data_IF_934824935201
#
_entry.id   IF_934824935201
#
_cell.length_a   1.000
_cell.length_b   1.000
_cell.length_c   1.000
_cell.angle_alpha   90.00
_cell.angle_beta   90.00
_cell.angle_gamma   90.00
#
_symmetry.space_group_name_H-M   'P 1'
#
loop_
_entity.id
_entity.type
_entity.pdbx_description
1 polymer ?
#
# COMPACT_ATOMS: atom_id res chain seq x y z
N UNK A 1 -3.84 -26.20 -1.55
CA UNK A 1 -4.19 -24.64 -0.98
C UNK A 1 -4.12 -24.10 -2.33
N UNK A 2 -5.61 -23.43 -2.02
CA UNK A 2 -5.73 -22.43 -3.48
C UNK A 2 -4.67 -21.03 -3.17
N UNK A 3 -4.34 -20.77 -4.31
CA UNK A 3 -3.60 -19.31 -4.32
C UNK A 3 -4.26 -17.97 -3.65
N UNK A 4 -6.06 -18.60 -3.55
CA UNK A 4 -6.66 -17.48 -2.90
C UNK A 4 -6.86 -17.14 -1.91
N UNK A 5 -6.54 -18.60 -1.07
CA UNK A 5 -7.04 -18.95 0.21
C UNK A 5 -5.20 -18.24 1.26
N UNK A 6 -4.50 -17.20 0.52
CA UNK A 6 -3.35 -17.06 0.75
C UNK A 6 -3.65 -15.83 1.76
N UNK A 7 -3.00 -14.99 2.67
CA UNK A 7 -3.37 -13.95 3.07
C UNK A 7 -2.08 -13.13 2.03
N UNK A 8 -2.43 -11.67 2.18
CA UNK A 8 -1.27 -11.27 1.10
C UNK A 8 -0.53 -10.11 2.22
N UNK A 9 0.44 -9.86 1.65
CA UNK A 9 1.26 -9.09 2.37
C UNK A 9 1.77 -8.02 1.47
N UNK A 10 0.68 -6.46 2.31
CA UNK A 10 1.00 -5.58 1.19
C UNK A 10 1.21 -4.48 2.17
N UNK A 11 1.28 -3.09 2.01
CA UNK A 11 1.68 -2.35 2.04
C UNK A 11 0.37 -0.83 2.00
N UNK A 12 0.01 -0.56 3.19
CA UNK A 12 -0.70 0.95 3.56
C UNK A 12 0.00 2.02 3.83
N UNK A 13 0.08 3.52 2.99
CA UNK A 13 0.74 4.59 3.85
C UNK A 13 -0.78 5.02 4.34
N UNK A 14 -0.82 5.93 5.65
CA UNK A 14 -1.20 6.66 5.86
C UNK A 14 -0.45 7.82 6.20
N UNK A 15 -0.98 9.17 5.35
CA UNK A 15 -0.19 10.44 5.45
C UNK A 15 -1.20 11.83 5.67
N UNK A 16 -1.02 12.96 6.47
CA UNK A 16 -1.33 13.94 6.38
C UNK A 16 -0.61 14.89 5.53
N UNK A 17 0.49 15.02 4.52
CA UNK A 17 0.98 15.56 3.77
C UNK A 17 0.05 16.32 3.04
N UNK A 18 -0.09 18.17 3.18
CA UNK A 18 -0.91 18.61 2.71
C UNK A 18 -0.85 18.66 0.76
N UNK A 19 -0.04 18.27 0.32
CA UNK A 19 0.21 17.76 -1.47
C UNK A 19 -0.33 16.75 -1.19
N UNK A 20 -0.29 15.72 -1.31
CA UNK A 20 -0.89 14.07 -1.06
C UNK A 20 -2.25 14.37 -0.79
N UNK A 21 -2.81 15.32 0.06
CA UNK A 21 -4.05 15.24 0.23
C UNK A 21 -4.80 15.94 -0.88
N UNK A 22 -4.22 17.03 -1.55
CA UNK A 22 -4.59 17.97 -2.56
C UNK A 22 -4.67 17.12 -3.78
N UNK A 23 -3.65 16.07 -4.31
CA UNK A 23 -3.52 15.32 -5.12
C UNK A 23 -5.06 14.32 -5.11
N UNK A 24 -4.38 13.54 -3.54
CA UNK A 24 -6.32 12.75 -3.28
C UNK A 24 -7.34 13.44 -3.72
N UNK A 25 -7.56 14.68 -3.13
CA UNK A 25 -9.09 15.45 -3.83
C UNK A 25 -9.27 15.36 -5.47
N UNK A 26 -8.24 15.76 -6.22
CA UNK A 26 -7.81 15.89 -7.23
C UNK A 26 -8.12 14.45 -7.69
N UNK A 27 -7.87 13.63 -7.68
CA UNK A 27 -7.86 12.04 -8.38
C UNK A 27 -9.33 11.61 -8.12
N UNK A 28 -9.65 11.84 -6.83
CA UNK A 28 -11.05 11.80 -6.40
C UNK A 28 -12.46 12.33 -7.04
N UNK A 29 -12.25 13.57 -7.33
CA UNK A 29 -13.04 14.35 -8.35
C UNK A 29 -12.98 14.23 -9.69
N UNK A 30 -11.91 13.63 -10.20
CA UNK A 30 -11.35 13.58 -11.90
C UNK A 30 -12.08 11.85 -12.01
N UNK A 31 -11.91 11.16 -10.79
CA UNK A 31 -12.72 9.56 -11.08
C UNK A 31 -13.96 10.17 -10.94
N UNK A 32 -14.75 10.41 -9.90
CA UNK A 32 -15.94 10.75 -10.22
C UNK A 32 -16.61 11.33 -11.45
N UNK A 33 -15.41 11.89 -12.44
CA UNK A 33 -16.29 12.67 -13.58
C UNK A 33 -15.74 11.80 -14.48
N UNK A 34 -14.84 10.53 -14.76
CA UNK A 34 -14.80 9.71 -14.95
C UNK A 34 -13.54 10.28 -16.16
N UNK A 35 -13.04 11.24 -15.78
CA UNK A 35 -11.73 12.10 -16.35
C UNK A 35 -10.20 11.80 -15.40
N UNK A 36 -9.42 10.55 -15.84
CA UNK A 36 -8.31 10.83 -14.58
C UNK A 36 -7.13 11.60 -14.79
N UNK A 37 -7.41 12.40 -15.90
CA UNK A 37 -6.88 13.38 -16.87
C UNK A 37 -6.75 14.54 -15.49
N UNK A 38 -4.93 14.92 -15.03
CA UNK A 38 -4.59 15.56 -14.04
C UNK A 38 -3.64 16.14 -13.74
N UNK A 39 -3.19 17.27 -13.42
CA UNK A 39 -2.02 17.26 -13.12
C UNK A 39 -1.35 17.27 -11.82
N UNK A 40 -0.56 15.86 -11.17
CA UNK A 40 -0.78 15.73 -9.89
C UNK A 40 0.95 16.05 -10.04
N UNK A 41 0.76 16.64 -8.70
CA UNK A 41 2.15 16.55 -8.06
C UNK A 41 3.10 15.25 -7.78
N UNK A 42 3.00 14.48 -6.85
CA UNK A 42 2.98 13.70 -6.07
C UNK A 42 2.21 12.13 -6.50
N UNK A 43 1.13 12.23 -7.14
CA UNK A 43 0.48 10.84 -7.02
C UNK A 43 0.70 10.56 -9.01
N UNK A 44 1.65 9.06 -9.31
CA UNK A 44 1.48 8.77 -10.20
C UNK A 44 -0.27 8.22 -10.68
N UNK A 45 -0.86 8.91 -11.46
CA UNK A 45 -2.29 8.07 -11.60
C UNK A 45 -1.97 7.45 -13.22
N UNK A 46 -2.58 6.08 -13.32
CA UNK A 46 -2.39 5.46 -14.72
C UNK A 46 -4.00 6.32 -14.82
N UNK A 47 -4.54 6.43 -16.33
CA UNK A 47 -3.40 5.25 -17.60
C UNK A 47 -2.19 6.83 -17.75
N UNK A 48 -2.32 7.81 -17.90
CA UNK A 48 -1.35 8.81 -18.29
C UNK A 48 -0.46 9.10 -17.28
N UNK A 49 -0.18 9.03 -16.03
CA UNK A 49 0.64 9.77 -15.66
C UNK A 49 1.79 8.66 -14.59
N UNK A 50 1.57 7.49 -14.54
CA UNK A 50 1.79 6.06 -13.67
C UNK A 50 3.45 5.52 -14.51
N UNK A 51 2.97 5.75 -15.99
CA UNK A 51 3.97 4.76 -16.55
C UNK A 51 5.13 6.12 -16.83
N UNK A 52 4.88 6.91 -17.06
CA UNK A 52 5.80 8.14 -17.24
C UNK A 52 6.61 8.40 -15.89
N UNK A 53 5.87 8.12 -14.95
CA UNK A 53 6.46 8.73 -13.45
C UNK A 53 8.02 7.75 -13.32
N UNK A 54 7.26 6.31 -13.83
CA UNK A 54 8.53 5.41 -13.73
C UNK A 54 9.64 5.32 -14.26
N UNK A 55 9.14 6.39 -15.78
CA UNK A 55 10.58 6.01 -16.86
C UNK A 55 11.10 7.32 -16.60
N UNK A 56 10.57 8.41 -15.71
CA UNK A 56 11.47 9.27 -15.47
C UNK A 56 12.41 8.33 -13.99
N UNK A 57 12.27 8.09 -13.24
CA UNK A 57 12.97 7.43 -12.17
C UNK A 57 14.08 6.43 -13.03
N UNK A 58 13.80 5.84 -13.96
CA UNK A 58 14.81 4.74 -14.53
C UNK A 58 15.38 6.07 -15.20
N UNK A 59 15.30 7.26 -16.41
CA UNK A 59 16.22 7.99 -16.72
C UNK A 59 16.81 8.64 -16.08
N UNK A 60 15.96 8.91 -14.62
CA UNK A 60 17.39 9.50 -13.72
C UNK A 60 18.61 8.90 -13.21
N UNK A 61 18.08 7.17 -13.11
CA UNK A 61 19.18 6.64 -12.65
C UNK A 61 20.28 6.22 -13.45
N UNK A 62 19.88 6.43 -15.16
CA UNK A 62 20.66 6.24 -16.38
C UNK A 62 21.34 7.12 -16.40
N UNK A 63 20.87 8.35 -16.01
CA UNK A 63 21.90 9.68 -15.86
C UNK A 63 23.02 9.84 -15.16
N UNK A 64 22.52 9.27 -14.13
CA UNK A 64 23.36 8.92 -13.11
C UNK A 64 24.60 7.85 -13.21
N UNK A 65 24.59 6.83 -13.94
CA UNK A 65 25.39 6.04 -13.92
C UNK A 65 26.54 6.22 -15.15
N UNK A 66 25.68 7.39 -16.30
CA UNK A 66 26.54 7.41 -17.54
C UNK A 66 27.56 9.08 -16.78
N UNK A 67 27.37 9.53 -16.15
CA UNK A 67 28.26 10.49 -15.31
C UNK A 67 28.85 9.57 -14.16
N UNK A 68 28.93 8.60 -13.89
CA UNK A 68 29.84 7.72 -13.23
C UNK A 68 29.20 7.50 -11.30
N UNK A 69 28.17 8.08 -11.30
CA UNK A 69 27.52 8.05 -9.87
C UNK A 69 27.12 6.55 -9.62
N UNK A 70 27.06 5.77 -8.45
CA UNK A 70 26.11 4.67 -8.15
C UNK A 70 24.92 4.78 -8.01
N UNK A 71 24.45 4.02 -9.07
CA UNK A 71 23.30 3.92 -9.51
C UNK A 71 22.28 2.88 -9.40
N UNK A 72 20.90 2.54 -9.01
CA UNK A 72 20.42 1.51 -9.00
C UNK A 72 18.90 1.56 -8.89
N UNK A 73 18.47 0.71 -9.35
CA UNK A 73 16.93 0.47 -9.48
C UNK A 73 16.31 -0.79 -8.87
N UNK A 74 15.47 -0.39 -7.44
CA UNK A 74 14.51 -2.11 -7.13
C UNK A 74 13.17 -1.96 -7.35
N UNK A 75 12.36 -2.98 -7.95
CA UNK A 75 11.38 -3.36 -8.50
C UNK A 75 10.68 -4.34 -7.68
N UNK A 76 9.61 -3.99 -7.21
CA UNK A 76 8.65 -5.21 -6.48
C UNK A 76 7.71 -5.23 -7.02
N UNK A 77 7.12 -6.71 -8.15
CA UNK A 77 6.09 -6.71 -8.89
C UNK A 77 4.94 -7.52 -8.93
N UNK A 78 3.96 -8.50 -8.84
CA UNK A 78 3.31 -9.23 -9.12
C UNK A 78 3.92 -9.71 -10.83
N UNK A 79 3.74 -8.83 -11.57
CA UNK A 79 4.13 -9.27 -12.89
C UNK A 79 4.88 -8.05 -13.95
N UNK A 80 5.65 -8.21 -15.14
CA UNK A 80 6.02 -7.10 -15.73
C UNK A 80 5.91 -7.53 -17.36
N UNK A 81 5.32 -6.82 -17.74
CA UNK A 81 5.01 -7.09 -19.52
C UNK A 81 4.75 -6.70 -20.39
N UNK A 82 4.68 -5.34 -19.65
CA UNK A 82 4.95 -3.61 -20.46
C UNK A 82 6.37 -3.68 -21.24
N UNK A 83 6.47 -3.84 -22.61
CA UNK A 83 7.05 -3.92 -23.54
C UNK A 83 7.96 -2.35 -23.32
N UNK A 84 7.73 -1.48 -22.68
CA UNK A 84 8.44 0.08 -23.26
C UNK A 84 9.19 0.36 -21.88
N UNK A 85 8.73 -0.39 -20.62
CA UNK A 85 9.58 -0.49 -19.28
C UNK A 85 10.46 -1.65 -19.48
N UNK A 86 10.21 -2.85 -20.04
CA UNK A 86 11.20 -3.69 -20.48
C UNK A 86 12.31 -3.13 -20.95
N UNK A 87 12.47 -2.41 -22.21
CA UNK A 87 12.59 -1.96 -22.90
C UNK A 87 13.59 -0.64 -22.27
N UNK A 88 13.28 -0.13 -21.65
CA UNK A 88 14.11 1.60 -20.69
C UNK A 88 14.47 0.20 -19.51
N UNK A 89 14.04 -0.81 -18.86
CA UNK A 89 14.97 -1.08 -17.92
C UNK A 89 16.49 -1.88 -18.69
N UNK A 90 16.63 -2.31 -20.09
CA UNK A 90 17.21 -2.87 -20.58
C UNK A 90 18.38 -1.39 -20.98
N UNK A 91 17.84 -0.88 -21.01
CA UNK A 91 18.87 0.66 -21.20
C UNK A 91 19.12 1.44 -20.24
N UNK A 92 18.66 0.99 -19.11
CA UNK A 92 19.09 1.40 -17.68
C UNK A 92 20.42 0.15 -17.25
N UNK A 93 20.44 -0.89 -17.45
CA UNK A 93 21.14 -2.21 -17.69
C UNK A 93 22.56 -1.74 -18.48
N UNK A 94 22.54 -1.05 -19.62
CA UNK A 94 22.91 -1.29 -20.40
C UNK A 94 24.53 0.49 -20.25
N UNK A 95 23.37 1.17 -19.47
CA UNK A 95 23.82 1.94 -19.27
C UNK A 95 24.94 2.04 -17.70
N UNK A 96 24.83 0.68 -17.04
CA UNK A 96 25.29 0.27 -15.84
C UNK A 96 24.68 0.59 -14.91
N UNK A 97 23.60 0.44 -14.97
CA UNK A 97 22.66 0.53 -13.69
C UNK A 97 22.03 -0.83 -13.12
N UNK A 98 22.56 -0.87 -11.59
CA UNK A 98 22.66 -2.14 -11.08
C UNK A 98 20.71 -2.16 -10.97
N UNK A 99 20.10 -3.22 -11.46
CA UNK A 99 18.60 -3.65 -11.48
C UNK A 99 18.21 -4.78 -10.65
N UNK A 100 17.76 -4.73 -9.40
CA UNK A 100 17.11 -6.07 -8.56
C UNK A 100 15.73 -5.70 -8.53
N UNK A 101 15.05 -7.43 -8.90
CA UNK A 101 13.89 -7.42 -9.21
C UNK A 101 12.85 -8.38 -8.39
N UNK A 102 12.08 -8.30 -7.99
CA UNK A 102 11.06 -9.55 -6.69
C UNK A 102 9.91 -9.52 -8.15
N UNK A 103 9.65 -10.30 -8.56
CA UNK A 103 8.46 -10.61 -9.30
C UNK A 103 7.95 -12.19 -9.12
N UNK A 104 6.85 -12.32 -8.34
CA UNK A 104 6.30 -13.52 -8.20
C UNK A 104 5.41 -14.33 -9.47
N UNK A 105 4.67 -13.56 -10.42
CA UNK A 105 4.29 -13.97 -11.43
C UNK A 105 5.07 -14.03 -12.72
N UNK A 106 4.61 -13.34 -13.88
CA UNK A 106 5.14 -13.18 -14.79
C UNK A 106 5.83 -12.19 -15.58
N UNK A 107 7.49 -12.96 -15.91
CA UNK A 107 8.39 -11.72 -16.09
C UNK A 107 8.61 -12.04 -17.94
N UNK A 108 8.25 -10.93 -18.93
CA UNK A 108 8.75 -11.05 -19.99
C UNK A 108 10.09 -10.37 -20.34
N UNK A 109 10.52 -10.36 -19.24
CA UNK A 109 12.47 -9.76 -19.61
C UNK A 109 12.98 -11.01 -19.11
N UNK A 110 13.69 -11.12 -19.29
CA UNK A 110 15.33 -11.81 -19.40
C UNK A 110 16.55 -11.22 -18.74
N UNK A 111 16.76 -11.70 -17.65
CA UNK A 111 17.93 -11.42 -16.76
C UNK A 111 19.56 -11.53 -17.36
N UNK A 112 20.37 -11.31 -17.16
CA UNK A 112 22.02 -11.72 -17.26
C UNK A 112 22.02 -11.90 -19.20
N UNK A 113 21.29 -11.41 -19.74
CA UNK A 113 21.74 -11.17 -21.44
C UNK A 113 22.67 -10.35 -21.35
N UNK A 114 24.27 -10.86 -21.90
CA UNK A 114 25.62 -9.93 -22.62
C UNK A 114 24.87 -8.93 -23.04
N UNK A 115 25.22 -7.63 -23.17
CA UNK A 115 25.45 -6.16 -23.66
C UNK A 115 23.86 -6.33 -23.54
N UNK A 116 22.65 -6.55 -22.90
CA UNK A 116 21.39 -5.86 -22.97
C UNK A 116 20.81 -5.83 -21.37
N UNK A 117 20.97 -7.10 -20.44
CA UNK A 117 20.60 -6.98 -19.28
C UNK A 117 21.36 -7.80 -17.68
N UNK A 118 22.82 -7.41 -18.51
CA UNK A 118 24.16 -8.42 -17.81
C UNK A 118 23.76 -7.92 -16.20
N UNK A 119 23.39 -6.61 -15.63
CA UNK A 119 22.81 -5.77 -14.95
C UNK A 119 21.72 -5.75 -14.23
N UNK A 120 20.69 -6.50 -14.82
CA UNK A 120 19.35 -7.43 -14.07
C UNK A 120 19.30 -8.38 -13.52
N UNK A 121 19.06 -8.30 -12.15
CA UNK A 121 18.75 -9.46 -11.66
C UNK A 121 17.07 -9.60 -10.96
N UNK A 122 16.76 -10.51 -11.15
CA UNK A 122 15.45 -11.24 -11.00
C UNK A 122 15.00 -12.18 -10.29
N UNK A 123 14.52 -12.13 -8.80
CA UNK A 123 13.83 -13.26 -7.73
C UNK A 123 12.66 -13.12 -7.82
N UNK A 124 11.93 -14.14 -7.85
CA UNK A 124 10.59 -14.91 -7.17
C UNK A 124 10.27 -15.59 -5.88
N UNK A 125 9.67 -15.21 -5.12
CA UNK A 125 9.61 -15.61 -3.92
C UNK A 125 7.96 -16.41 -3.47
N UNK A 126 7.89 -17.36 -3.60
CA UNK A 126 6.86 -17.88 -3.16
C UNK A 126 6.61 -18.73 -1.75
N UNK A 127 5.60 -18.22 -1.15
CA UNK A 127 6.05 -19.05 0.24
C UNK A 127 4.53 -19.09 0.76
N UNK A 128 4.51 -18.75 2.30
CA UNK A 128 3.19 -18.95 3.02
C UNK A 128 2.17 -17.71 2.43
N UNK A 129 2.92 -16.64 2.73
CA UNK A 129 1.97 -15.25 2.26
C UNK A 129 2.06 -15.19 0.17
N UNK A 130 0.65 -14.62 0.33
CA UNK A 130 1.04 -13.97 -1.17
C UNK A 130 1.54 -12.58 -1.43
N UNK A 131 2.85 -12.61 -2.11
CA UNK A 131 3.61 -11.27 -2.37
C UNK A 131 2.53 -10.24 -2.86
N UNK A 132 2.11 -9.59 -2.50
CA UNK A 132 1.57 -8.92 -3.41
C UNK A 132 1.86 -6.73 -3.50
N UNK A 133 2.17 -6.81 -2.49
CA UNK A 133 2.96 -5.44 -2.47
C UNK A 133 4.29 -4.92 -3.71
N UNK A 134 3.57 -4.13 -4.53
CA UNK A 134 4.79 -3.33 -5.44
C UNK A 134 4.88 -1.98 -5.33
N UNK A 135 6.48 -2.21 -5.35
CA UNK A 135 7.25 -1.09 -5.01
C UNK A 135 8.36 -0.87 -5.59
N UNK A 136 8.70 0.76 -6.25
CA UNK A 136 9.66 1.24 -7.16
C UNK A 136 10.39 2.13 -6.42
N UNK A 137 11.59 1.95 -6.53
CA UNK A 137 12.75 2.54 -5.70
C UNK A 137 13.86 2.85 -6.43
N UNK A 138 14.32 4.07 -6.18
CA UNK A 138 15.30 4.88 -7.38
C UNK A 138 16.30 4.80 -6.24
N UNK A 139 17.82 5.05 -6.75
CA UNK A 139 18.75 5.31 -6.33
C UNK A 139 19.45 4.09 -5.18
N UNK A 140 20.57 4.37 -4.98
CA UNK A 140 21.28 3.21 -4.16
C UNK A 140 20.51 2.57 -2.79
N UNK A 141 20.18 4.20 -2.24
CA UNK A 141 20.11 4.17 -0.45
C UNK A 141 18.28 4.08 -0.66
N UNK A 142 17.69 4.48 -1.60
CA UNK A 142 16.70 4.38 -2.37
C UNK A 142 15.90 5.64 -2.09
N UNK A 143 16.44 6.51 -1.98
CA UNK A 143 16.27 8.13 -1.51
C UNK A 143 14.98 8.29 -2.44
N UNK A 144 14.25 8.09 -3.54
CA UNK A 144 13.04 7.94 -4.12
C UNK A 144 12.26 6.64 -4.20
N UNK A 145 11.19 6.11 -3.56
CA UNK A 145 10.27 5.11 -3.49
C UNK A 145 8.81 5.54 -3.30
N UNK A 146 7.81 4.88 -4.20
CA UNK A 146 6.94 4.68 -4.37
C UNK A 146 5.95 3.26 -4.07
N UNK A 147 5.13 3.24 -3.45
CA UNK A 147 3.93 2.17 -3.02
C UNK A 147 2.98 2.33 -4.68
N UNK A 148 2.49 1.10 -4.45
CA UNK A 148 1.51 1.30 -6.06
C UNK A 148 0.75 0.05 -5.80
N UNK A 149 -0.59 -0.16 -6.65
CA UNK A 149 -1.50 -0.61 -6.85
C UNK A 149 -1.36 -1.06 -8.16
N UNK A 150 -0.16 -0.63 -9.24
CA UNK A 150 -0.09 -1.20 -10.63
C UNK A 150 0.93 -2.29 -10.62
N UNK A 151 1.02 -3.06 -11.16
CA UNK A 151 1.87 -4.09 -11.83
C UNK A 151 2.17 -3.18 -13.21
N UNK A 152 3.75 -3.38 -13.81
CA UNK A 152 4.09 -3.12 -14.88
C UNK A 152 3.84 -4.05 -15.75
N UNK A 153 2.11 -3.83 -16.46
CA UNK A 153 1.71 -4.59 -17.51
C UNK A 153 1.04 -3.44 -18.27
N UNK A 154 0.84 -3.63 -19.96
CA UNK A 154 0.01 -2.17 -20.43
C UNK A 154 -1.11 -2.33 -19.91
N UNK A 155 -1.86 -3.29 -19.67
CA UNK A 155 -3.48 -3.46 -18.83
C UNK A 155 -3.90 -2.17 -17.36
N UNK A 156 -2.42 -2.56 -16.67
CA UNK A 156 -2.84 -1.46 -15.54
C UNK A 156 -1.89 -0.10 -15.82
N UNK A 157 -1.26 0.20 -17.19
CA UNK A 157 -0.71 1.38 -17.29
C UNK A 157 -1.26 2.54 -18.14
N UNK A 158 -2.59 1.45 -18.93
CA UNK A 158 -3.02 2.17 -19.87
C UNK A 158 -4.46 2.06 -20.08
N UNK A 159 -5.43 0.84 -19.18
CA UNK A 159 -6.30 0.38 -19.25
C UNK A 159 -7.14 0.18 -17.97
N UNK A 160 -6.26 0.67 -17.01
CA UNK A 160 -7.00 0.60 -15.32
C UNK A 160 -6.88 1.97 -14.78
N UNK A 161 -7.58 2.15 -13.78
CA UNK A 161 -7.39 2.97 -12.50
C UNK A 161 -6.18 2.44 -11.74
N UNK A 162 -4.94 3.11 -11.70
CA UNK A 162 -4.36 2.62 -10.93
C UNK A 162 -3.44 3.70 -9.95
N UNK A 163 -2.74 3.84 -9.19
CA UNK A 163 -2.14 4.83 -8.38
C UNK A 163 -0.55 4.36 -8.02
N UNK A 164 0.19 5.06 -8.23
CA UNK A 164 1.60 5.01 -7.46
C UNK A 164 1.54 5.93 -6.41
N UNK A 165 2.00 6.31 -5.16
CA UNK A 165 2.22 7.43 -4.54
C UNK A 165 3.72 7.02 -3.85
N UNK A 166 4.50 8.14 -3.54
CA UNK A 166 5.78 8.62 -2.97
C UNK A 166 5.60 8.03 -1.36
N UNK A 167 6.88 7.36 -0.73
CA UNK A 167 6.89 7.45 0.50
C UNK A 167 8.03 8.73 0.99
N UNK A 168 7.38 9.78 1.42
CA UNK A 168 8.74 11.26 1.69
C UNK A 168 8.95 11.13 3.15
N UNK A 169 8.80 10.26 4.22
CA UNK A 169 8.74 10.02 5.38
C UNK A 169 10.13 9.25 5.19
N UNK A 170 11.12 9.42 5.91
CA UNK A 170 12.47 8.89 6.12
C UNK A 170 12.36 7.25 6.69
N UNK A 171 11.39 7.45 7.82
CA UNK A 171 11.25 6.44 8.80
C UNK A 171 10.54 5.49 8.35
N UNK A 172 9.73 5.93 7.16
CA UNK A 172 8.98 5.19 6.67
C UNK A 172 9.63 4.75 5.34
N UNK A 173 10.56 5.01 4.72
CA UNK A 173 11.33 4.78 3.53
C UNK A 173 12.14 3.66 4.20
N UNK A 174 13.25 3.69 5.53
CA UNK A 174 14.04 3.20 5.91
C UNK A 174 13.04 1.47 6.25
N UNK A 175 11.96 1.25 6.55
CA UNK A 175 10.61 0.45 6.64
C UNK A 175 10.95 -0.13 5.65
N UNK A 176 10.20 0.60 4.39
CA UNK A 176 10.42 -0.16 3.11
C UNK A 176 11.71 -0.73 2.51
N UNK A 177 12.85 0.12 2.87
CA UNK A 177 13.99 -0.88 2.37
C UNK A 177 14.15 -1.67 3.13
N UNK A 178 14.26 -2.05 4.38
CA UNK A 178 14.32 -2.75 5.20
C UNK A 178 13.96 -4.02 4.78
N UNK A 179 12.48 -3.66 4.48
CA UNK A 179 11.62 -4.81 3.97
C UNK A 179 12.27 -5.38 2.17
N UNK A 180 12.23 -4.60 1.48
CA UNK A 180 13.29 -5.27 0.31
C UNK A 180 14.86 -5.74 0.31
N UNK A 181 15.16 -5.29 1.48
CA UNK A 181 16.51 -5.85 1.64
C UNK A 181 16.12 -7.30 2.52
N UNK A 182 15.34 -7.13 3.15
CA UNK A 182 15.35 -8.67 3.44
C UNK A 182 14.86 -10.03 2.60
N UNK A 183 14.27 -9.49 1.56
CA UNK A 183 13.54 -10.27 0.64
C UNK A 183 14.43 -10.63 -0.30
N UNK A 184 15.48 -9.60 -0.62
CA UNK A 184 16.86 -9.70 -1.78
C UNK A 184 17.94 -10.94 -0.91
N UNK A 185 17.08 -11.04 0.76
CA UNK A 185 18.77 -12.27 1.36
C UNK A 185 17.62 -13.15 1.40
N UNK A 186 16.62 -13.93 1.08
CA UNK A 186 15.52 -14.73 1.28
C UNK A 186 16.92 -15.85 0.17
N UNK A 187 16.93 -16.55 0.78
CA UNK A 187 18.04 -18.58 0.47
C UNK A 187 17.39 -19.88 0.33
N UNK A 188 16.00 -19.70 1.11
CA UNK A 188 15.02 -20.62 0.88
C UNK A 188 13.94 -20.87 0.45
N UNK A 189 13.31 -19.67 0.09
CA UNK A 189 12.18 -19.89 -0.91
C UNK A 189 12.50 -19.09 -2.26
N UNK A 190 13.08 -18.03 -2.47
CA UNK A 190 13.76 -17.29 -3.47
C UNK A 190 14.11 -18.20 -4.62
N UNK A 191 13.98 -17.90 -5.62
CA UNK A 191 14.04 -18.85 -6.69
C UNK A 191 14.75 -17.10 -8.16
N UNK A 192 15.94 -17.67 -8.23
CA UNK A 192 16.74 -16.76 -9.57
C UNK A 192 16.17 -16.95 -11.02
N UNK A 193 15.28 -15.91 -11.66
CA UNK A 193 15.62 -16.31 -13.08
C UNK A 193 16.86 -15.89 -13.65
N UNK A 194 16.92 -17.14 -14.55
CA UNK A 194 18.46 -17.27 -15.59
C UNK A 194 18.48 -16.46 -16.83
N UNK A 195 19.05 -16.49 -17.40
CA UNK A 195 19.54 -15.69 -18.83
C UNK A 195 18.69 -16.61 -20.04
N UNK A 196 18.18 -17.89 -19.91
CA UNK A 196 17.56 -19.23 -20.79
C UNK A 196 16.48 -18.99 -20.21
N UNK A 197 15.79 -18.26 -19.23
CA UNK A 197 14.38 -17.95 -18.56
C UNK A 197 13.86 -19.22 -17.89
N UNK A 198 14.65 -19.87 -17.36
CA UNK A 198 14.57 -20.91 -16.28
C UNK A 198 14.57 -20.29 -14.63
N UNK A 199 13.59 -20.30 -14.36
CA UNK A 199 13.67 -20.42 -12.80
C UNK A 199 14.69 -21.58 -11.57
N UNK A 200 15.45 -20.83 -11.02
CA UNK A 200 16.68 -22.32 -10.18
C UNK A 200 16.36 -21.43 -8.42
N UNK A 201 16.71 -22.58 -7.69
CA UNK A 201 16.40 -22.25 -6.48
C UNK A 201 18.11 -21.03 -6.16
N UNK A 202 17.67 -20.24 -5.12
CA UNK A 202 19.23 -19.82 -5.07
C UNK A 202 20.05 -20.29 -4.07
N UNK A 203 21.09 -20.69 -4.66
CA UNK A 203 21.92 -21.13 -4.03
C UNK A 203 22.71 -20.45 -2.78
N UNK A 204 22.70 -21.48 -2.00
CA UNK A 204 23.90 -20.81 -0.50
C UNK A 204 25.05 -20.89 -0.25
N UNK A 205 25.98 -19.94 -0.31
CA UNK A 205 27.37 -20.00 -0.37
C UNK A 205 27.38 -20.99 1.15
N UNK A 206 28.72 -22.11 1.15
CA UNK A 206 29.09 -22.21 2.07
C UNK A 206 29.43 -21.92 3.20
N UNK A 207 28.33 -22.37 4.14
CA UNK A 207 28.55 -21.96 6.07
C UNK A 207 27.15 -20.65 5.47
N UNK A 208 26.73 -20.23 4.42
CA UNK A 208 25.69 -19.04 4.68
C UNK A 208 24.28 -19.81 5.47
N UNK A 209 23.83 -18.91 6.39
CA UNK A 209 22.74 -19.64 7.49
C UNK A 209 21.21 -19.47 6.45
N UNK A 210 20.78 -20.07 6.07
CA UNK A 210 18.95 -20.30 5.82
C UNK A 210 18.78 -19.04 6.19
N UNK A 211 17.78 -18.14 5.62
CA UNK A 211 17.22 -17.19 5.84
C UNK A 211 15.91 -17.05 4.51
N UNK A 212 14.66 -17.27 5.39
CA UNK A 212 12.96 -17.29 4.99
C UNK A 212 12.83 -15.62 5.01
N UNK A 213 12.56 -14.89 4.45
CA UNK A 213 12.13 -13.64 4.17
C UNK A 213 10.69 -13.52 5.10
N UNK A 214 9.55 -14.41 4.65
CA UNK A 214 8.57 -14.44 4.73
C UNK A 214 8.46 -14.72 6.53
N UNK A 215 9.40 -15.88 6.81
CA UNK A 215 8.92 -16.45 8.51
C UNK A 215 9.55 -14.89 9.43
N UNK A 216 10.77 -14.81 8.99
CA UNK A 216 11.29 -13.66 9.48
C UNK A 216 10.76 -12.04 9.45
N UNK A 217 10.08 -11.62 8.37
CA UNK A 217 9.15 -10.56 8.50
C UNK A 217 8.09 -11.03 9.68
N UNK A 218 7.82 -12.29 9.48
CA UNK A 218 6.47 -12.76 10.37
C UNK A 218 7.15 -12.18 11.82
N UNK A 219 7.67 -12.75 12.27
CA UNK A 219 8.23 -12.63 13.78
C UNK A 219 8.61 -11.50 13.77
N UNK A 220 9.05 -10.43 13.03
CA UNK A 220 9.08 -9.29 13.05
C UNK A 220 7.99 -8.76 14.05
N UNK A 221 7.25 -8.85 13.09
CA UNK A 221 5.75 -8.47 12.87
C UNK A 221 5.14 -8.62 14.48
N UNK A 222 5.56 -10.03 14.89
CA UNK A 222 4.78 -10.31 16.34
C UNK A 222 5.57 -9.61 17.56
N UNK A 223 7.10 -9.15 17.31
CA UNK A 223 7.82 -8.54 17.93
C UNK A 223 7.19 -7.23 18.19
N UNK A 224 7.20 -6.40 16.78
CA UNK A 224 6.42 -5.24 17.25
C UNK A 224 5.49 -5.00 18.07
N UNK A 225 4.31 -6.07 17.47
CA UNK A 225 2.67 -6.06 18.61
C UNK A 225 3.04 -6.31 19.84
N UNK A 226 3.95 -7.12 20.08
CA UNK A 226 4.02 -7.57 21.65
C UNK A 226 4.64 -5.84 22.54
N UNK A 227 6.09 -5.16 21.82
CA UNK A 227 6.34 -4.46 22.25
C UNK A 227 5.46 -3.12 21.91
N UNK A 228 4.27 -3.01 21.29
CA UNK A 228 3.91 -2.24 21.24
C UNK A 228 2.87 -2.37 22.66
N UNK A 229 1.91 -3.71 22.59
CA UNK A 229 1.47 -3.99 23.28
C UNK A 229 1.71 -3.37 25.30
N UNK A 230 2.97 -3.43 25.40
CA UNK A 230 3.85 -3.53 26.17
C UNK A 230 3.84 -1.92 26.74
N UNK A 231 4.39 -0.78 26.20
CA UNK A 231 4.17 0.50 25.83
C UNK A 231 2.88 1.28 26.09
N UNK A 232 1.65 0.28 25.22
CA UNK A 232 0.17 0.64 26.15
C UNK A 232 -0.23 0.58 27.09
N UNK A 233 0.31 -0.64 27.53
CA UNK A 233 0.19 -1.02 29.11
C UNK A 233 0.53 -0.02 29.93
N UNK A 234 1.85 0.28 29.78
CA UNK A 234 2.57 1.57 30.63
C UNK A 234 2.36 2.64 30.34
N UNK A 235 1.74 3.15 29.21
CA UNK A 235 1.22 4.14 29.18
C UNK A 235 -0.39 4.77 29.69
N UNK A 236 -0.87 3.61 29.90
CA UNK A 236 -2.15 3.78 30.25
C UNK A 236 -2.14 3.67 32.22
N UNK A 237 -0.88 2.88 32.39
CA UNK A 237 -0.49 2.50 34.02
C UNK A 237 -0.59 4.37 34.65
N UNK A 238 0.62 4.97 33.43
CA UNK A 238 1.59 6.30 33.74
C UNK A 238 0.02 7.11 34.00
N UNK A 239 -0.78 7.04 32.92
CA UNK A 239 -1.85 7.97 32.91
C UNK A 239 -2.55 8.03 33.94
N UNK A 240 -3.22 6.52 34.69
CA UNK A 240 -3.90 6.09 35.22
C UNK A 240 -3.33 6.65 36.74
N UNK A 241 -1.97 6.82 37.04
CA UNK A 241 -1.05 7.19 38.26
C UNK A 241 -1.35 8.86 38.34
N UNK A 242 -1.09 9.77 37.08
CA UNK A 242 -0.94 11.31 36.65
C UNK A 242 -2.67 11.20 37.34
N UNK A 243 -3.32 10.48 36.89
CA UNK A 243 -5.05 10.85 37.34
C UNK A 243 -4.89 11.12 38.93
N UNK A 244 -4.46 9.61 39.45
CA UNK A 244 -4.90 9.71 40.84
C UNK A 244 -3.97 10.59 41.76
N UNK A 245 -2.75 10.97 41.25
CA UNK A 245 -1.90 11.88 41.73
C UNK A 245 -2.76 13.65 41.68
N UNK A 246 -3.30 13.91 40.19
CA UNK A 246 -3.98 15.22 40.25
C UNK A 246 -5.37 15.02 41.35
N UNK A 247 -5.91 13.97 41.49
CA UNK A 247 -7.13 13.86 42.28
C UNK A 247 -6.76 14.29 43.74
N UNK A 248 -5.75 13.40 44.25
CA UNK A 248 -5.39 13.97 45.55
C UNK A 248 -4.81 14.79 45.94
N UNK A 249 -4.08 15.55 44.78
CA UNK A 249 -3.65 17.45 44.56
C UNK A 249 -4.92 18.30 44.65
N UNK A 250 -6.16 17.65 44.22
CA UNK A 250 -7.41 18.73 44.15
C UNK A 250 -7.91 18.03 45.95
N UNK A 251 -7.70 17.15 46.32
CA UNK A 251 -8.00 17.07 47.88
C UNK A 251 -7.74 17.66 48.90
N UNK A 252 -6.28 17.40 48.66
CA UNK A 252 -5.39 18.91 49.22
C UNK A 252 -5.79 20.39 49.75
N UNK A 253 -6.61 20.41 48.58
CA UNK A 253 -6.58 21.56 48.18
C UNK A 253 -7.81 22.33 48.82
N UNK A 254 -8.41 21.65 49.52
CA UNK A 254 -9.91 21.70 49.94
C UNK A 254 -9.54 21.55 51.84
N UNK A 255 -8.33 22.05 52.27
CA UNK A 255 -8.58 22.61 53.68
C UNK A 255 -10.03 23.44 53.85
N UNK A 256 -10.83 23.40 55.10
CA UNK A 256 -11.78 24.07 55.20
C UNK A 256 -11.30 25.09 56.22
N UNK A 257 -11.29 26.36 55.76
CA UNK A 257 -11.32 27.55 56.89
C UNK A 257 -12.25 27.53 57.04
N UNK A 258 -12.04 27.03 58.75
CA UNK A 258 -13.05 27.46 59.48
C UNK A 258 -12.40 28.89 60.34
N UNK A 259 -13.77 29.82 59.95
CA UNK A 259 -13.49 31.61 60.68
C UNK A 259 -14.19 31.08 61.93
N UNK A 260 -13.62 31.63 62.65
CA UNK A 260 -14.11 31.37 64.63
C UNK A 260 -15.60 32.66 64.51
N UNK A 261 -17.19 32.35 64.52
CA UNK A 261 -18.48 32.69 64.70
C UNK A 261 -17.56 33.30 65.89
N UNK A 262 -18.15 34.32 65.89
CA UNK A 262 -18.64 35.85 66.62
C UNK A 262 -19.58 35.91 67.06
N UNK A 263 -20.59 35.48 68.42
CA UNK A 263 -22.05 35.67 68.96
C UNK A 263 -22.12 37.38 68.93
N UNK A 264 -22.95 37.56 68.41
CA UNK A 264 -24.43 38.53 68.75
C UNK A 264 -25.75 38.39 68.14
N UNK A 265 -26.68 38.46 69.35
CA UNK A 265 -28.03 38.20 68.76
C UNK A 265 -28.66 39.66 69.17
N UNK A 266 -29.78 39.58 68.64
CA UNK A 266 -30.48 40.81 67.19
C UNK A 266 -31.47 41.79 67.95
N UNK A 267 -32.07 42.18 67.14
CA UNK A 267 -33.37 42.30 67.10
C UNK A 267 -34.36 42.68 65.26
N UNK A 268 -35.50 41.72 65.40
CA UNK A 268 -36.78 41.93 64.74
C UNK A 268 -37.13 43.06 63.61
N UNK A 269 -37.38 43.25 62.85
CA UNK A 269 -38.61 43.53 62.30
C UNK A 269 -39.13 43.07 60.97
N UNK A 270 -40.21 42.03 60.76
CA UNK A 270 -41.20 41.75 59.21
C UNK A 270 -41.39 43.47 58.64
N UNK A 271 -41.97 43.39 57.34
CA UNK A 271 -41.98 42.39 56.15
C UNK A 271 -42.32 43.50 54.93
N UNK A 272 -42.32 43.29 53.43
CA UNK A 272 -42.69 43.64 52.43
C UNK A 272 -42.08 42.59 51.77
N UNK A 273 -43.11 42.48 50.68
CA UNK A 273 -43.41 41.21 49.57
C UNK A 273 -42.79 42.00 48.41
N UNK A 274 -42.65 40.66 47.25
CA UNK A 274 -42.74 40.89 45.99
C UNK A 274 -41.03 40.85 45.07
N UNK A 275 -40.92 39.80 44.83
CA UNK A 275 -40.22 39.45 42.95
C UNK A 275 -39.93 38.40 42.54
N UNK A 276 -40.05 37.23 42.50
CA UNK A 276 -39.05 36.61 41.25
C UNK A 276 -38.43 36.99 40.24
N UNK A 277 -37.80 37.02 39.90
CA UNK A 277 -36.90 37.01 38.54
C UNK A 277 -36.33 35.28 38.02
N UNK A 278 -37.13 35.06 36.88
CA UNK A 278 -36.78 34.12 35.89
C UNK A 278 -35.63 32.96 36.27
N UNK A 279 -35.50 31.67 36.18
CA UNK A 279 -34.39 30.98 36.01
C UNK A 279 -34.51 30.71 34.61
N UNK A 280 -33.59 31.04 33.93
CA UNK A 280 -33.18 30.58 32.30
C UNK A 280 -32.75 29.37 32.57
N UNK A 281 -33.00 27.96 31.86
CA UNK A 281 -32.86 26.72 31.81
C UNK A 281 -31.59 27.01 30.70
N UNK A 282 -30.89 25.99 31.29
CA UNK A 282 -29.72 25.62 30.32
C UNK A 282 -30.39 24.48 29.33
N UNK A 283 -29.57 24.22 28.18
CA UNK A 283 -30.17 23.34 27.48
C UNK A 283 -29.51 21.85 27.75
N UNK A 284 -30.64 21.35 27.76
CA UNK A 284 -30.47 19.77 27.90
C UNK A 284 -29.89 19.33 26.65
N UNK A 285 -28.50 18.32 26.88
CA UNK A 285 -27.92 17.69 25.88
C UNK A 285 -28.73 16.78 25.42
N UNK A 286 -29.15 16.29 24.54
CA UNK A 286 -30.30 15.16 23.90
C UNK A 286 -28.39 13.89 23.73
N UNK A 287 -28.57 12.85 24.67
CA UNK A 287 -27.97 11.54 24.05
C UNK A 287 -28.54 10.94 22.91
N UNK A 288 -27.82 11.07 21.77
CA UNK A 288 -27.75 10.74 20.81
C UNK A 288 -27.48 8.69 21.31
N UNK A 289 -29.07 7.95 20.95
CA UNK A 289 -28.73 6.27 21.18
C UNK A 289 -28.37 6.29 20.04
N UNK A 290 -27.36 5.77 20.16
CA UNK A 290 -26.55 4.80 18.88
C UNK A 290 -27.15 3.42 18.32
N UNK A 291 -28.33 3.19 17.07
CA UNK A 291 -29.05 2.68 16.62
C UNK A 291 -27.87 1.22 16.12
N UNK A 292 -27.83 -0.09 17.06
CA UNK A 292 -27.34 -0.90 16.35
C UNK A 292 -27.67 -1.68 15.46
N UNK A 293 -27.52 -1.03 14.30
CA UNK A 293 -28.47 -1.86 12.60
C UNK A 293 -27.03 -3.67 12.67
N UNK A 294 -28.10 -4.40 12.79
CA UNK A 294 -27.88 -5.82 12.41
C UNK A 294 -27.71 -6.20 11.32
N UNK A 295 -26.18 -6.70 10.98
CA UNK A 295 -26.11 -6.70 9.35
C UNK A 295 -27.39 -8.05 8.63
N UNK A 296 -28.14 -7.52 7.85
CA UNK A 296 -28.97 -8.09 6.81
C UNK A 296 -28.02 -9.64 6.39
N UNK A 297 -29.03 -10.91 6.72
CA UNK A 297 -28.50 -12.30 6.12
C UNK A 297 -27.92 -12.21 4.64
N UNK A 298 -26.64 -12.10 4.06
CA UNK A 298 -26.42 -12.55 3.14
C UNK A 298 -27.16 -13.38 1.93
N UNK A 299 -27.82 -13.35 1.14
CA UNK A 299 -28.33 -14.09 0.10
C UNK A 299 -27.70 -15.57 -0.44
N UNK A 300 -28.15 -16.60 -0.57
CA UNK A 300 -27.90 -17.48 -0.71
C UNK A 300 -27.66 -17.75 -2.09
N UNK A 301 -26.40 -19.02 -2.33
CA UNK A 301 -25.32 -18.93 -3.69
C UNK A 301 -26.53 -19.28 -4.63
N UNK A 302 -26.47 -18.53 -6.00
CA UNK A 302 -27.39 -19.36 -7.03
C UNK A 302 -26.52 -19.99 -7.38
N UNK A 303 -27.09 -21.20 -8.11
CA UNK A 303 -26.32 -22.56 -8.83
C UNK A 303 -25.60 -22.33 -9.99
N UNK A 304 -24.54 -22.40 -10.14
CA UNK A 304 -23.17 -22.24 -11.24
C UNK A 304 -24.17 -23.28 -12.68
N UNK A 305 -24.06 -22.25 -13.62
CA UNK A 305 -24.54 -23.20 -14.91
C UNK A 305 -23.76 -24.49 -15.43
N UNK A 306 -23.97 -24.88 -15.77
CA UNK A 306 -23.31 -26.10 -16.17
C UNK A 306 -22.57 -25.97 -17.72
N UNK A 307 -21.21 -25.85 -17.66
CA UNK A 307 -20.22 -26.09 -18.82
C UNK A 307 -20.75 -27.56 -19.60
N UNK A 308 -21.26 -27.21 -20.65
CA UNK A 308 -21.22 -28.62 -21.89
C UNK A 308 -20.13 -28.35 -22.14
N UNK A 309 -19.40 -30.23 -21.62
CA UNK A 309 -18.29 -30.30 -23.02
C UNK A 309 -18.58 -30.78 -24.26
N UNK A 310 -17.49 -29.34 -25.49
CA UNK A 310 -17.95 -29.81 -26.52
C UNK A 310 -17.54 -31.23 -27.06
N UNK A 311 -18.09 -31.96 -28.28
CA UNK A 311 -17.99 -33.49 -28.51
C UNK A 311 -16.17 -33.49 -29.25
N UNK A 312 -15.40 -34.60 -29.47
CA UNK A 312 -14.41 -34.05 -30.67
C UNK A 312 -14.88 -34.08 -31.57
N UNK A 313 -13.98 -33.24 -32.48
CA UNK A 313 -14.11 -33.49 -34.02
C UNK A 313 -12.97 -34.05 -34.76
N UNK A 314 -13.16 -34.91 -35.59
CA UNK A 314 -12.44 -35.56 -36.13
C UNK A 314 -11.57 -35.31 -37.23
N UNK A 315 -10.28 -35.62 -37.56
CA UNK A 315 -9.60 -35.23 -38.64
C UNK A 315 -9.89 -35.11 -40.21
N UNK A 316 -10.07 -34.14 -40.76
CA UNK A 316 -10.09 -34.42 -42.27
C UNK A 316 -8.94 -33.53 -42.90
N UNK A 317 -7.62 -33.94 -43.39
CA UNK A 317 -6.77 -33.64 -44.43
C UNK A 317 -7.54 -32.94 -45.71
N UNK A 318 -7.34 -31.60 -46.10
CA UNK A 318 -7.13 -31.68 -48.01
C UNK A 318 -6.60 -29.66 -47.55
N UNK A 319 -5.70 -29.88 -48.52
CA UNK A 319 -4.73 -29.01 -49.50
C UNK A 319 -4.97 -27.85 -49.48
N UNK A 320 -3.84 -26.42 -49.69
CA UNK A 320 -3.92 -25.43 -50.33
C UNK A 320 -4.29 -25.25 -51.68
N UNK A 321 -4.67 -24.37 -52.24
CA UNK A 321 -4.35 -23.59 -52.91
C UNK A 321 -4.20 -21.65 -52.57
N UNK A 322 -3.17 -20.73 -53.20
CA UNK A 322 -3.28 -19.79 -53.25
C UNK A 322 -4.11 -19.00 -53.48
N UNK A 323 -4.34 -17.60 -53.71
CA UNK A 323 -5.19 -16.25 -54.03
C UNK A 323 -4.51 -15.00 -53.72
N UNK A 324 -4.60 -14.29 -53.61
CA UNK A 324 -4.83 -12.85 -53.50
C UNK A 324 -5.90 -11.98 -53.42
N UNK A 325 -6.70 -11.48 -52.28
CA UNK A 325 -6.54 -9.83 -52.36
C UNK A 325 -6.94 -9.00 -51.50
N UNK A 326 -6.21 -7.59 -51.22
CA UNK A 326 -6.83 -6.51 -50.60
C UNK A 326 -8.28 -6.26 -50.42
N UNK A 327 -8.29 -5.92 -49.17
CA UNK A 327 -9.60 -4.96 -49.01
C UNK A 327 -9.84 -4.35 -47.37
N UNK A 328 -9.82 -2.83 -47.36
CA UNK A 328 -10.11 -1.73 -46.35
C UNK A 328 -11.04 -1.95 -45.98
N UNK A 329 -11.43 -2.27 -44.54
CA UNK A 329 -12.42 -1.49 -44.11
C UNK A 329 -12.14 -1.44 -42.60
N UNK A 330 -12.41 -0.15 -42.29
CA UNK A 330 -13.09 0.74 -41.19
C UNK A 330 -13.47 0.54 -39.92
N UNK A 331 -12.99 1.34 -39.30
CA UNK A 331 -13.15 1.57 -37.60
C UNK A 331 -14.60 1.75 -37.52
N UNK A 332 -15.07 0.74 -36.12
CA UNK A 332 -16.20 1.47 -34.76
C UNK A 332 -15.68 1.19 -33.71
N UNK A 333 -15.26 2.50 -32.71
CA UNK A 333 -15.14 2.78 -31.64
C UNK A 333 -16.26 1.74 -30.79
N UNK A 334 -15.39 0.93 -30.18
CA UNK A 334 -15.95 -0.40 -28.77
C UNK A 334 -16.33 0.65 -27.48
N UNK A 335 -17.31 0.28 -27.18
CA UNK A 335 -17.83 0.80 -25.59
C UNK A 335 -17.33 0.34 -24.62
N UNK A 336 -16.54 1.31 -23.61
CA UNK A 336 -16.22 0.89 -22.30
C UNK A 336 -16.73 0.53 -21.80
N UNK A 337 -16.50 -0.63 -21.05
CA UNK A 337 -17.54 -1.26 -19.84
C UNK A 337 -16.16 -0.84 -18.66
N UNK A 338 -16.75 -0.33 -18.15
CA UNK A 338 -16.10 -0.01 -16.27
C UNK A 338 -16.74 -1.19 -15.53
N UNK A 339 -15.84 -2.30 -15.27
CA UNK A 339 -15.85 -2.95 -14.06
C UNK A 339 -15.12 -2.48 -12.84
N UNK A 340 -15.78 -2.15 -11.41
CA UNK A 340 -16.05 -2.04 -10.04
C UNK A 340 -15.27 -3.39 -9.57
N UNK A 341 -13.95 -3.38 -9.78
CA UNK A 341 -13.82 -4.83 -8.69
C UNK A 341 -13.41 -4.37 -6.92
N UNK A 342 -14.09 -5.09 -6.20
CA UNK A 342 -14.08 -5.15 -4.72
C UNK A 342 -13.09 -4.77 -3.90
N UNK A 343 -12.50 -4.12 -3.33
CA UNK A 343 -10.98 -4.01 -2.59
C UNK A 343 -10.93 -5.34 -1.19
N UNK A 344 -10.49 -5.85 -1.76
CA UNK A 344 -10.80 -6.73 -0.29
C UNK A 344 -9.66 -6.19 0.87
N UNK A 345 -9.86 -6.39 2.17
CA UNK A 345 -9.19 -6.32 3.01
C UNK A 345 -7.87 -7.21 3.47
N UNK A 346 -6.74 -6.36 3.38
CA UNK A 346 -5.61 -7.42 3.95
C UNK A 346 -5.50 -6.87 4.71
N UNK A 347 -4.34 -7.54 5.22
CA UNK A 347 -3.91 -7.46 6.82
C UNK A 347 -3.12 -5.87 7.07
N UNK A 348 -3.57 -4.85 7.84
CA UNK A 348 -3.12 -3.43 7.79
C UNK A 348 -1.96 -3.56 8.79
N UNK A 349 -0.76 -3.63 8.11
CA UNK A 349 0.50 -2.75 8.91
C UNK A 349 0.31 -1.14 9.11
N UNK A 350 0.11 -0.70 10.20
CA UNK A 350 0.18 0.90 10.16
C UNK A 350 1.22 1.82 10.14
N UNK A 351 1.66 2.31 9.47
CA UNK A 351 2.63 3.36 9.89
C UNK A 351 2.15 4.42 9.79
N UNK A 352 2.46 5.59 10.92
CA UNK A 352 2.16 6.54 11.26
C UNK A 352 2.90 7.03 11.26
N UNK A 353 3.11 8.18 10.46
CA UNK A 353 4.75 9.26 10.66
C UNK A 353 4.03 10.31 11.27
N UNK A 354 4.45 11.06 12.39
CA UNK A 354 3.92 12.08 13.74
C UNK A 354 4.69 13.26 12.15
N UNK A 355 4.39 14.23 11.65
CA UNK A 355 5.12 15.68 11.48
C UNK A 355 5.28 16.18 12.50
N UNK A 356 6.56 16.79 13.18
CA UNK A 356 6.32 18.00 13.66
C UNK A 356 6.84 18.96 13.30
#
# INVERSE_FOLDING_TARGET
MCIRDRLYSDFMLMTAHPGIGEDANLFFRNLSLGNLRGDYRFLGVAPVGLKPLIMRGLDREIQRALVGEPARVFFKLNSLTDREVIDKIAEASCAGVRVDMIIRGISCLKPGVPGKTENVHVRSIVGRFLEHARVYAFGVDSDMIYLSSADMMTRNTEHRVEIAFPVLDPTCRALVHKYMSMQLRDNVKARSLTSDGTWVPVERAEGEKPFNSQEALLERAYRNAEAAAQQRAREKERVAEEAIQAEVEREAVVEPTVEPEAVAAPPVNEPVAAAEPAVEKAPEVQKVQATVIEPEPAPAPQPEPQVTKPAPETSARRDKPAGKTKAIERHRPGRVRMGLGLIGLGLKTLITGKTK
#
